data_IF_816512141703
#
_entry.id   IF_816512141703
#
_cell.length_a   1.000
_cell.length_b   1.000
_cell.length_c   1.000
_cell.angle_alpha   90.00
_cell.angle_beta   90.00
_cell.angle_gamma   90.00
#
_symmetry.space_group_name_H-M   'P 1'
#
loop_
_entity.id
_entity.type
_entity.pdbx_description
1 polymer ?
#
# COMPACT_ATOMS: atom_id res chain seq x y z
N UNK A 1 -11.92 10.11 6.76
CA UNK A 1 -12.79 9.67 6.68
C UNK A 1 -12.74 8.77 5.41
N UNK A 2 -11.20 8.74 5.19
CA UNK A 2 -10.91 7.63 3.64
C UNK A 2 -10.18 6.20 4.84
N UNK A 3 -9.93 6.69 6.20
CA UNK A 3 -9.42 5.45 6.61
C UNK A 3 -10.83 4.37 7.29
N UNK A 4 -11.42 5.12 7.54
CA UNK A 4 -13.45 4.47 7.65
C UNK A 4 -13.98 3.58 6.16
N UNK A 5 -13.11 4.62 4.97
CA UNK A 5 -13.64 3.58 3.47
C UNK A 5 -12.79 3.16 2.66
N UNK A 6 -11.48 2.32 3.38
CA UNK A 6 -10.60 1.49 3.29
C UNK A 6 -10.66 0.40 4.66
N UNK A 7 -10.87 1.18 5.93
CA UNK A 7 -11.43 -0.43 6.89
C UNK A 7 -12.95 -0.87 6.38
N UNK A 8 -13.68 -0.03 5.64
CA UNK A 8 -15.15 -0.25 5.62
C UNK A 8 -15.00 -1.24 4.04
N UNK A 9 -14.40 -1.06 3.72
CA UNK A 9 -13.82 -2.11 2.12
C UNK A 9 -13.33 -3.26 2.74
N UNK A 10 -12.31 -3.18 3.51
CA UNK A 10 -11.24 -4.10 4.22
C UNK A 10 -12.18 -5.12 4.69
N UNK A 11 -13.34 -4.52 5.79
CA UNK A 11 -14.10 -5.38 6.31
C UNK A 11 -15.29 -5.64 5.79
N UNK A 12 -15.74 -5.06 5.10
CA UNK A 12 -17.36 -5.92 3.83
C UNK A 12 -16.70 -6.46 2.86
N UNK A 13 -15.84 -6.39 2.22
CA UNK A 13 -15.43 -7.09 1.02
C UNK A 13 -14.04 -7.92 0.81
N UNK A 14 -12.64 -7.24 1.47
CA UNK A 14 -11.31 -8.41 1.84
C UNK A 14 -11.60 -9.60 2.85
N UNK A 15 -12.45 -9.22 4.02
CA UNK A 15 -12.63 -9.93 5.29
C UNK A 15 -13.36 -11.50 4.47
N UNK A 16 -14.88 -11.19 3.64
CA UNK A 16 -15.58 -12.28 3.13
C UNK A 16 -14.40 -12.84 2.44
N UNK A 17 -13.99 -12.20 1.32
CA UNK A 17 -13.08 -13.13 0.10
C UNK A 17 -12.00 -13.86 0.95
N UNK A 18 -11.37 -13.62 2.08
CA UNK A 18 -10.32 -14.25 3.08
C UNK A 18 -11.33 -15.58 3.77
N UNK A 19 -11.99 -15.24 3.76
CA UNK A 19 -13.02 -16.40 4.78
C UNK A 19 -13.61 -17.32 3.82
N UNK A 20 -13.83 -16.62 2.87
CA UNK A 20 -14.34 -17.90 1.66
C UNK A 20 -13.25 -18.43 1.00
N UNK A 21 -12.09 -18.01 1.01
CA UNK A 21 -10.99 -18.72 0.44
C UNK A 21 -10.18 -19.72 1.37
N UNK A 22 -10.68 -19.36 3.30
CA UNK A 22 -9.48 -20.58 4.11
C UNK A 22 -10.87 -21.64 4.12
N UNK A 23 -11.99 -20.95 4.83
CA UNK A 23 -13.60 -22.05 4.52
C UNK A 23 -13.09 -23.33 3.67
N UNK A 24 -12.92 -22.58 2.19
CA UNK A 24 -12.73 -23.79 0.54
C UNK A 24 -11.66 -24.28 0.78
N UNK A 25 -10.77 -23.60 1.15
CA UNK A 25 -9.21 -24.86 1.03
C UNK A 25 -8.31 -25.08 2.30
N UNK A 26 -8.95 -24.78 3.29
CA UNK A 26 -8.47 -25.35 4.63
C UNK A 26 -9.36 -25.70 5.53
N UNK A 27 -10.98 -25.82 5.03
CA UNK A 27 -11.92 -26.21 5.52
C UNK A 27 -12.29 -25.78 6.58
N UNK A 28 -11.54 -24.67 7.29
CA UNK A 28 -11.96 -24.09 8.71
C UNK A 28 -11.50 -22.31 8.63
N UNK A 29 -11.91 -21.41 9.51
CA UNK A 29 -11.83 -19.93 9.18
C UNK A 29 -10.64 -19.55 10.53
N UNK A 30 -10.23 -18.81 9.88
CA UNK A 30 -9.17 -18.71 11.29
C UNK A 30 -9.06 -17.28 11.41
N UNK A 31 -9.95 -16.06 12.28
CA UNK A 31 -9.48 -15.34 12.45
C UNK A 31 -8.68 -14.52 12.72
N UNK A 32 -7.66 -15.08 13.00
CA UNK A 32 -6.50 -14.61 13.04
C UNK A 32 -5.73 -14.74 11.71
N UNK A 33 -5.78 -15.48 10.96
CA UNK A 33 -5.23 -15.14 9.53
C UNK A 33 -6.03 -13.64 8.70
N UNK A 34 -6.93 -14.09 8.39
CA UNK A 34 -7.48 -13.36 8.37
C UNK A 34 -7.53 -11.34 8.81
N UNK A 35 -7.68 -11.46 10.02
CA UNK A 35 -6.91 -10.29 10.49
C UNK A 35 -5.36 -9.58 10.19
N UNK A 36 -4.87 -10.61 10.29
CA UNK A 36 -3.32 -10.43 10.24
C UNK A 36 -2.88 -9.71 8.22
N UNK A 37 -3.43 -10.91 7.70
CA UNK A 37 -3.75 -10.02 6.18
C UNK A 37 -4.51 -9.17 6.05
N UNK A 38 -5.91 -8.99 6.50
CA UNK A 38 -6.52 -7.46 6.86
C UNK A 38 -5.81 -6.37 7.34
N UNK A 39 -4.77 -6.74 8.23
CA UNK A 39 -3.91 -5.47 8.70
C UNK A 39 -2.90 -5.38 7.86
N UNK A 40 -2.46 -6.18 7.09
CA UNK A 40 -1.30 -5.98 6.40
C UNK A 40 -1.63 -5.48 5.11
N UNK A 41 -2.50 -5.45 4.26
CA UNK A 41 -3.29 -5.21 3.48
C UNK A 41 -3.35 -3.63 3.83
N UNK A 42 -3.97 -3.59 5.00
CA UNK A 42 -4.40 -1.84 5.47
C UNK A 42 -2.83 -1.66 5.34
N UNK A 43 -1.19 -1.97 5.53
CA UNK A 43 -0.45 -1.30 5.48
C UNK A 43 0.64 -1.37 4.44
N UNK A 44 -0.37 -2.26 3.16
CA UNK A 44 0.17 -2.56 2.26
C UNK A 44 1.28 -1.56 1.31
N UNK A 45 2.28 -1.87 0.58
CA UNK A 45 3.28 -1.42 0.31
C UNK A 45 3.55 -0.28 -0.53
N UNK A 46 2.12 -0.06 -1.29
CA UNK A 46 1.87 0.88 -2.20
C UNK A 46 1.91 2.40 -0.89
N UNK A 47 1.96 2.44 0.10
CA UNK A 47 2.14 3.20 1.02
C UNK A 47 3.98 3.40 1.83
N UNK A 48 4.48 2.05 1.54
CA UNK A 48 6.11 1.79 2.08
C UNK A 48 7.17 2.63 1.56
N UNK A 49 7.06 3.68 1.26
CA UNK A 49 8.41 4.13 1.04
C UNK A 49 9.07 4.19 2.38
N UNK A 50 10.50 3.93 1.45
CA UNK A 50 11.81 3.48 2.71
C UNK A 50 12.19 5.04 2.92
N UNK A 51 11.81 5.23 4.12
CA UNK A 51 12.03 6.35 4.91
C UNK A 51 13.88 6.21 5.39
N UNK A 52 14.25 6.89 4.33
CA UNK A 52 16.11 7.39 4.53
C UNK A 52 15.99 8.47 5.43
N UNK A 53 16.24 7.97 6.75
CA UNK A 53 16.38 9.09 7.58
C UNK A 53 17.81 9.32 8.23
N UNK A 54 18.96 8.64 7.42
CA UNK A 54 20.06 9.71 7.12
C UNK A 54 19.94 11.14 6.07
N UNK A 55 19.14 11.30 5.27
CA UNK A 55 18.39 12.68 4.74
C UNK A 55 17.72 13.39 5.96
N UNK A 56 18.47 14.46 5.72
CA UNK A 56 17.41 15.80 6.86
C UNK A 56 15.97 15.88 6.09
N UNK A 57 15.12 15.68 7.04
CA UNK A 57 13.48 15.94 7.10
C UNK A 57 13.01 16.07 6.15
N UNK A 58 13.29 17.91 5.43
CA UNK A 58 13.25 18.61 4.52
C UNK A 58 13.09 17.92 2.95
N UNK A 59 14.40 16.90 2.60
CA UNK A 59 14.65 16.35 1.91
C UNK A 59 13.85 15.08 1.79
N UNK A 60 14.16 14.20 2.81
CA UNK A 60 13.43 13.08 2.64
C UNK A 60 11.67 13.40 2.27
N UNK A 61 11.22 14.22 3.12
CA UNK A 61 9.89 14.67 2.77
C UNK A 61 9.84 14.96 1.56
N UNK A 62 10.62 15.79 0.59
CA UNK A 62 10.67 16.40 -0.60
C UNK A 62 11.11 15.08 -1.61
N UNK A 63 11.56 13.99 -1.00
CA UNK A 63 12.22 12.96 -1.99
C UNK A 63 10.35 11.62 -1.88
N UNK A 64 9.66 11.92 -0.39
CA UNK A 64 8.38 10.89 -0.48
C UNK A 64 7.66 11.54 -1.09
N UNK A 65 7.29 13.25 -0.98
CA UNK A 65 6.24 13.77 -2.02
C UNK A 65 6.54 13.40 -3.80
N UNK A 66 7.82 13.28 -4.00
CA UNK A 66 7.73 13.04 -4.73
C UNK A 66 7.47 11.47 -5.48
N UNK A 67 7.78 10.69 -4.48
CA UNK A 67 7.70 9.08 -5.22
C UNK A 67 5.96 8.82 -4.79
N UNK A 68 5.37 9.76 -4.09
CA UNK A 68 4.12 9.35 -3.86
C UNK A 68 3.02 10.17 -4.89
N UNK A 69 3.43 11.31 -5.39
CA UNK A 69 2.89 11.80 -6.77
C UNK A 69 3.14 10.53 -8.10
N UNK A 70 4.58 10.17 -7.91
CA UNK A 70 4.71 9.18 -9.69
C UNK A 70 4.32 8.27 -9.13
N UNK A 71 3.81 7.47 -7.94
CA UNK A 71 3.31 6.28 -7.60
C UNK A 71 1.26 6.65 -8.23
N UNK A 72 1.05 7.89 -7.53
CA UNK A 72 -0.63 8.33 -8.32
C UNK A 72 -0.37 8.68 -9.80
N UNK A 73 0.12 9.42 -10.17
CA UNK A 73 0.47 8.94 -11.92
C UNK A 73 0.58 7.95 -12.68
N UNK A 74 1.21 6.89 -12.01
CA UNK A 74 1.39 5.50 -12.34
C UNK A 74 0.06 4.64 -12.70
N UNK A 75 -0.52 5.02 -11.35
CA UNK A 75 -1.74 4.18 -11.29
C UNK A 75 -3.34 4.65 -12.19
N UNK A 76 -2.65 6.14 -12.19
CA UNK A 76 -4.10 6.58 -12.92
C UNK A 76 -3.41 7.22 -14.40
N UNK A 77 -2.55 6.52 -15.03
CA UNK A 77 -1.91 6.21 -16.29
C UNK A 77 -1.61 7.99 -17.46
N UNK A 78 -1.72 8.70 -16.10
CA UNK A 78 -0.71 10.09 -15.82
C UNK A 78 -1.77 11.08 -16.13
N UNK A 79 -3.05 10.80 -15.82
CA UNK A 79 -4.18 11.45 -15.23
C UNK A 79 -4.50 12.68 -14.52
N UNK A 80 -3.71 13.55 -15.04
CA UNK A 80 -3.72 15.02 -13.73
C UNK A 80 -4.95 14.71 -13.36
N UNK A 81 -6.27 15.20 -13.88
CA UNK A 81 -7.39 15.49 -13.30
C UNK A 81 -8.02 14.47 -12.17
N UNK A 82 -7.36 13.46 -12.41
CA UNK A 82 -7.79 12.47 -11.21
C UNK A 82 -6.65 11.79 -10.17
N UNK A 83 -5.35 12.11 -10.47
CA UNK A 83 -4.86 13.03 -9.47
C UNK A 83 -5.23 13.51 -8.78
N UNK A 84 -4.96 14.64 -8.92
CA UNK A 84 -5.86 15.79 -8.52
C UNK A 84 -6.71 15.75 -7.94
N UNK A 85 -7.95 15.05 -7.73
CA UNK A 85 -8.92 14.32 -7.38
C UNK A 85 -8.40 13.77 -6.05
N UNK A 86 -7.55 12.70 -6.29
CA UNK A 86 -7.22 11.92 -5.28
C UNK A 86 -6.19 12.55 -4.45
N UNK A 87 -5.30 13.40 -4.85
CA UNK A 87 -4.70 13.86 -3.66
C UNK A 87 -4.78 14.97 -3.47
N UNK A 88 -6.33 15.47 -3.12
CA UNK A 88 -6.98 16.57 -2.81
C UNK A 88 -6.45 17.78 -2.70
N UNK A 89 -5.66 17.99 -4.27
CA UNK A 89 -5.52 19.20 -5.01
C UNK A 89 -5.93 19.29 -5.93
N UNK A 90 -5.99 21.16 -6.07
CA UNK A 90 -6.15 21.79 -7.37
C UNK A 90 -5.56 20.94 -8.45
N UNK A 91 -5.87 20.92 -9.77
CA UNK A 91 -5.01 20.06 -11.09
C UNK A 91 -4.03 21.13 -11.58
N UNK A 92 -4.00 22.66 -11.50
CA UNK A 92 -2.80 23.58 -11.43
C UNK A 92 -1.20 23.19 -10.14
N UNK A 93 -1.93 22.70 -9.44
CA UNK A 93 -0.91 22.21 -8.19
C UNK A 93 -0.13 21.09 -8.20
N UNK A 94 -1.33 20.55 -8.81
CA UNK A 94 -0.24 19.25 -9.34
C UNK A 94 0.67 18.96 -10.68
N UNK A 95 0.34 20.11 -11.40
CA UNK A 95 1.24 20.12 -12.62
C UNK A 95 2.37 20.76 -12.12
N UNK A 96 2.46 22.24 -10.88
CA UNK A 96 3.32 22.59 -10.36
C UNK A 96 4.26 21.85 -9.86
N UNK A 97 3.78 20.60 -8.86
CA UNK A 97 4.62 19.87 -8.20
C UNK A 97 5.20 18.84 -9.11
N UNK A 98 4.93 18.42 -9.99
CA UNK A 98 5.24 17.56 -11.83
C UNK A 98 6.20 17.97 -11.97
N UNK A 99 6.40 19.82 -12.59
CA UNK A 99 7.10 20.19 -13.01
C UNK A 99 8.89 20.61 -12.21
N UNK A 100 8.40 20.90 -10.53
CA UNK A 100 9.09 21.13 -9.90
C UNK A 100 9.83 19.95 -9.16
N UNK A 101 9.00 18.85 -8.91
CA UNK A 101 9.49 17.43 -8.39
C UNK A 101 10.83 16.74 -10.05
N UNK A 102 10.37 17.16 -11.08
CA UNK A 102 11.15 16.57 -12.14
C UNK A 102 10.37 15.06 -12.39
N UNK A 103 9.29 14.97 -12.64
CA UNK A 103 8.18 13.89 -13.20
C UNK A 103 8.30 13.50 -14.68
N UNK A 104 8.36 12.65 -14.91
CA UNK A 104 8.38 12.38 -15.95
C UNK A 104 7.10 11.46 -16.34
N UNK A 105 6.02 12.00 -16.57
CA UNK A 105 4.40 11.81 -17.08
C UNK A 105 4.62 10.91 -18.34
N UNK A 106 5.60 11.24 -19.29
CA UNK A 106 5.54 10.53 -20.73
C UNK A 106 5.89 8.64 -20.87
N UNK A 107 6.68 8.48 -19.66
CA UNK A 107 7.15 7.37 -19.66
C UNK A 107 6.43 6.13 -18.54
N UNK A 108 5.13 6.86 -18.72
CA UNK A 108 4.07 5.81 -17.54
C UNK A 108 2.95 5.14 -18.25
N UNK A 109 2.91 6.06 -19.56
CA UNK A 109 1.86 5.63 -20.66
C UNK A 109 2.71 4.01 -20.71
N UNK A 110 3.71 3.58 -20.98
CA UNK A 110 4.75 2.64 -20.85
C UNK A 110 4.87 1.44 -20.17
N UNK A 111 5.34 2.06 -18.79
CA UNK A 111 5.24 1.20 -17.59
C UNK A 111 4.21 0.33 -17.48
N UNK A 112 3.14 0.69 -17.76
CA UNK A 112 1.48 0.28 -17.03
C UNK A 112 1.61 -1.17 -17.27
N UNK A 113 2.06 -1.76 -18.24
CA UNK A 113 1.67 -3.28 -18.38
C UNK A 113 2.47 -4.18 -17.02
N UNK A 114 3.24 -3.55 -16.00
CA UNK A 114 3.88 -3.73 -14.67
C UNK A 114 3.32 -3.11 -13.56
N UNK A 115 2.48 -2.35 -13.47
CA UNK A 115 1.85 -1.83 -12.20
C UNK A 115 0.85 -2.33 -11.52
N UNK A 116 -0.49 -3.06 -12.37
CA UNK A 116 -1.26 -3.49 -11.79
C UNK A 116 -0.79 -4.97 -11.02
N UNK A 117 0.47 -5.77 -11.63
CA UNK A 117 0.96 -7.18 -11.64
C UNK A 117 1.69 -6.44 -10.09
N UNK A 118 2.10 -5.29 -9.70
CA UNK A 118 3.00 -4.75 -8.70
C UNK A 118 2.16 -5.28 -7.31
N UNK A 119 0.90 -4.12 -7.73
CA UNK A 119 -0.42 -4.57 -6.41
C UNK A 119 -0.99 -5.92 -6.16
N UNK A 120 -0.93 -6.84 -7.37
CA UNK A 120 -1.40 -8.47 -7.17
C UNK A 120 -0.16 -9.18 -6.22
N UNK A 121 1.13 -9.09 -6.54
CA UNK A 121 2.35 -9.62 -6.43
C UNK A 121 2.31 -9.07 -4.59
N UNK A 122 2.45 -7.75 -4.47
CA UNK A 122 2.37 -7.38 -2.90
C UNK A 122 1.55 -7.94 -2.14
N UNK A 123 0.21 -8.14 -2.52
CA UNK A 123 -1.33 -8.76 -1.82
C UNK A 123 -0.59 -9.76 -1.59
N UNK A 124 -0.10 -10.95 -2.66
CA UNK A 124 0.05 -12.30 -2.85
C UNK A 124 1.25 -12.26 -1.87
N UNK A 125 1.93 -11.56 -1.59
CA UNK A 125 3.29 -11.81 -0.79
C UNK A 125 2.66 -11.42 0.63
N UNK A 126 1.81 -10.62 0.87
CA UNK A 126 1.00 -10.52 2.13
C UNK A 126 0.39 -12.22 2.79
N UNK A 127 -0.27 -12.87 1.45
CA UNK A 127 -0.74 -13.49 1.66
C UNK A 127 -0.04 -14.96 2.24
N UNK A 128 0.92 -14.93 1.09
CA UNK A 128 2.19 -15.78 1.56
C UNK A 128 3.06 -16.14 2.66
N UNK A 129 3.44 -14.69 2.99
CA UNK A 129 4.28 -14.65 4.48
C UNK A 129 3.33 -14.58 5.40
N UNK A 130 1.89 -14.39 5.14
CA UNK A 130 1.06 -14.60 6.31
C UNK A 130 0.67 -16.19 6.59
N UNK A 131 0.70 -16.84 5.74
CA UNK A 131 0.30 -18.40 5.48
C UNK A 131 1.93 -19.11 6.28
N UNK A 132 2.93 -18.25 5.84
CA UNK A 132 4.09 -19.17 6.27
C UNK A 132 4.41 -19.04 7.92
N UNK A 133 4.06 -18.11 8.43
CA UNK A 133 3.35 -18.01 9.92
C UNK A 133 2.83 -19.58 10.51
N UNK A 134 1.45 -19.18 10.01
CA UNK A 134 0.83 -20.23 10.20
C UNK A 134 0.94 -22.11 9.95
N UNK A 135 1.34 -21.94 8.99
CA UNK A 135 1.98 -23.29 8.29
C UNK A 135 1.84 -24.59 9.24
N UNK A 136 3.04 -24.64 10.23
CA UNK A 136 3.57 -25.31 11.55
C UNK A 136 2.22 -25.50 12.10
N UNK A 137 0.91 -25.06 12.86
CA UNK A 137 -0.59 -24.93 12.91
C UNK A 137 -1.58 -25.62 12.42
N UNK A 138 -1.09 -25.71 10.67
CA UNK A 138 -1.91 -26.05 9.98
C UNK A 138 -1.42 -27.34 8.85
N UNK A 139 -2.88 -28.10 8.46
CA UNK A 139 -2.49 -28.98 7.59
C UNK A 139 -1.55 -28.89 6.32
N UNK A 140 -0.65 -29.50 5.75
CA UNK A 140 0.42 -29.34 4.89
C UNK A 140 -0.40 -28.92 3.29
N UNK A 141 -1.30 -30.16 3.60
CA UNK A 141 -1.58 -30.38 1.70
C UNK A 141 -2.62 -29.10 1.71
N UNK A 142 -3.18 -28.81 3.05
CA UNK A 142 -4.20 -27.96 2.86
C UNK A 142 -3.72 -26.12 2.29
N UNK A 143 -2.47 -25.98 3.07
CA UNK A 143 -2.07 -25.04 3.20
C UNK A 143 -1.50 -24.90 1.81
N UNK A 144 -0.84 -26.14 1.25
CA UNK A 144 -0.43 -25.33 -0.09
C UNK A 144 -1.07 -25.45 -1.71
N UNK A 145 -2.62 -25.80 -1.23
CA UNK A 145 -3.69 -25.32 -2.14
C UNK A 145 -3.89 -24.12 -2.39
N UNK A 146 -4.25 -23.13 -0.66
CA UNK A 146 -4.38 -22.06 -0.39
C UNK A 146 -2.89 -21.29 -1.30
N UNK A 147 -1.45 -21.63 -1.15
CA UNK A 147 -0.73 -20.84 -1.68
C UNK A 147 -0.46 -21.21 -3.63
N UNK A 148 -1.44 -22.33 -3.96
CA UNK A 148 -1.13 -22.45 -5.26
C UNK A 148 -3.00 -20.95 -5.44
N UNK A 149 -3.49 -21.40 -4.96
CA UNK A 149 -4.81 -20.34 -5.02
C UNK A 149 -4.52 -18.26 -4.76
N UNK A 150 -3.11 -18.05 -3.83
CA UNK A 150 -2.43 -16.45 -3.83
C UNK A 150 -2.99 -15.80 -4.72
N UNK A 151 -2.36 -16.31 -5.88
CA UNK A 151 -2.30 -15.31 -7.13
C UNK A 151 -3.78 -14.75 -7.29
N UNK A 152 -5.24 -15.30 -7.72
CA UNK A 152 -6.45 -15.09 -7.57
C UNK A 152 -6.77 -14.86 -6.73
N UNK A 153 -6.80 -15.11 -5.37
CA UNK A 153 -7.27 -14.52 -4.03
C UNK A 153 -6.77 -13.25 -4.71
N UNK A 154 -5.73 -12.91 -4.26
CA UNK A 154 -4.57 -11.60 -4.24
C UNK A 154 -5.38 -10.72 -5.54
N UNK A 155 -5.61 -11.29 -6.78
CA UNK A 155 -6.55 -10.33 -7.68
C UNK A 155 -7.67 -9.99 -7.12
N UNK A 156 -8.58 -10.93 -6.97
CA UNK A 156 -10.11 -10.28 -6.36
C UNK A 156 -9.93 -9.70 -4.72
N UNK A 157 -8.78 -9.28 -4.33
CA UNK A 157 -8.74 -8.38 -3.05
C UNK A 157 -8.52 -7.13 -3.86
N UNK A 158 -7.18 -7.22 -4.48
CA UNK A 158 -6.85 -5.90 -5.52
C UNK A 158 -8.28 -5.31 -6.08
N UNK A 159 -9.01 -5.93 -6.53
CA UNK A 159 -10.38 -5.51 -7.19
C UNK A 159 -11.12 -4.65 -6.25
N UNK A 160 -11.56 -5.53 -4.92
CA UNK A 160 -12.10 -4.59 -3.65
C UNK A 160 -11.51 -3.68 -2.97
N UNK A 161 -10.51 -3.97 -2.69
CA UNK A 161 -9.16 -2.21 -2.88
C UNK A 161 -10.05 -1.01 -2.94
N UNK A 162 -10.37 -0.20 -2.53
CA UNK A 162 -11.09 1.10 -2.16
C UNK A 162 -9.34 2.01 -3.66
N UNK A 163 -10.15 2.12 -4.79
CA UNK A 163 -9.45 2.88 -5.55
C UNK A 163 -8.83 4.15 -4.90
N UNK A 164 -8.90 4.83 -3.64
CA UNK A 164 -8.80 6.07 -3.00
C UNK A 164 -7.67 5.91 -2.23
N UNK A 165 -6.05 6.06 -2.49
CA UNK A 165 -5.13 7.06 -1.87
C UNK A 165 -5.43 7.68 -0.49
N UNK A 166 -4.71 7.97 0.18
CA UNK A 166 -4.77 9.12 0.64
C UNK A 166 -4.59 10.31 0.10
N UNK A 167 -5.00 11.53 0.76
CA UNK A 167 -4.71 12.80 -0.20
C UNK A 167 -3.25 13.15 0.10
N UNK A 168 -2.52 13.67 -0.48
CA UNK A 168 -0.96 14.16 -0.50
C UNK A 168 -0.66 14.46 1.38
N UNK A 169 -1.66 15.16 1.80
CA UNK A 169 -1.71 15.65 3.47
C UNK A 169 -1.86 14.85 4.38
N UNK A 170 -2.30 14.02 4.06
CA UNK A 170 -2.59 12.41 5.46
C UNK A 170 -1.72 11.44 4.36
N UNK A 171 -1.01 11.78 3.44
CA UNK A 171 0.12 10.63 2.94
C UNK A 171 1.37 11.63 4.08
N UNK A 172 1.39 12.83 3.87
CA UNK A 172 2.79 13.18 4.47
C UNK A 172 2.37 13.27 5.96
N UNK A 173 1.03 13.46 6.37
CA UNK A 173 1.23 12.94 7.88
C UNK A 173 1.36 11.77 8.34
N UNK A 174 1.12 10.65 7.42
CA UNK A 174 1.83 9.16 7.53
C UNK A 174 3.56 8.95 7.30
N UNK A 175 3.89 9.90 6.72
CA UNK A 175 5.40 9.63 6.40
C UNK A 175 5.98 10.66 7.33
N UNK A 176 5.11 11.75 7.81
CA UNK A 176 6.17 12.41 8.70
C UNK A 176 5.98 11.37 10.45
N UNK A 177 5.48 10.69 11.09
CA UNK A 177 5.15 9.84 11.67
C UNK A 177 6.39 9.04 11.52
N UNK A 178 6.55 8.20 10.75
CA UNK A 178 7.28 6.97 10.26
C UNK A 178 8.69 7.72 10.18
N UNK A 179 8.62 9.18 10.02
CA UNK A 179 10.37 9.40 9.78
C UNK A 179 10.55 9.86 11.37
N UNK A 180 9.57 10.51 12.06
CA UNK A 180 10.15 10.83 13.43
C UNK A 180 10.36 9.02 14.21
N UNK A 181 9.50 8.50 14.30
CA UNK A 181 9.66 7.12 15.07
C UNK A 181 11.08 6.64 14.67
N UNK A 182 11.56 6.43 13.22
CA UNK A 182 12.90 5.96 13.20
C UNK A 182 13.75 6.83 13.52
N UNK A 183 13.84 7.88 13.49
CA UNK A 183 14.89 8.99 13.22
C UNK A 183 15.05 9.20 14.86
N UNK A 184 14.23 9.74 15.74
CA UNK A 184 14.16 9.94 17.34
C UNK A 184 15.24 9.16 18.22
N UNK A 185 14.94 7.03 17.70
CA UNK A 185 15.65 6.68 18.44
C UNK A 185 17.11 6.66 18.26
N UNK A 186 17.60 6.78 16.55
CA UNK A 186 18.86 6.98 16.17
C UNK A 186 19.72 8.39 16.72
N UNK A 187 18.74 9.26 16.98
CA UNK A 187 19.55 10.67 17.33
C UNK A 187 19.59 11.18 18.71
N UNK A 188 18.74 9.87 19.61
CA UNK A 188 19.34 10.38 21.11
C UNK A 188 17.80 11.47 21.37
N UNK A 189 16.85 11.24 20.74
CA UNK A 189 15.95 12.37 20.91
C UNK A 189 16.22 13.55 21.11
N UNK A 190 17.11 14.24 20.13
CA UNK A 190 18.11 15.42 19.73
C UNK A 190 17.46 16.35 18.40
N UNK A 191 16.34 16.68 18.41
CA UNK A 191 15.36 17.45 17.81
C UNK A 191 16.02 18.06 16.64
N UNK A 192 17.20 18.86 16.49
CA UNK A 192 17.88 20.20 16.18
C UNK A 192 18.84 18.98 14.90
N UNK A 193 19.16 17.31 15.30
CA UNK A 193 19.57 16.89 14.46
C UNK A 193 18.15 15.83 13.63
N UNK A 194 17.09 15.87 13.63
CA UNK A 194 16.20 15.00 13.59
C UNK A 194 15.18 15.79 12.29
#
# INVERSE_FOLDING_TARGET
MVTQTLEKSIEEKVKPIVDDAMQKFLGVKVAEIEKDISTKIQRSPLMDYDVDVTLGFKKAKLAFKKWYLTRLLQANMGNVSEVARIAGLDRRSIHRLIMSLKIDIKRFREELLRGQYVKEEAVKGIIESTLDQYKASLNPERVMMLYKFAPVLSRDIVTQLPEQPLTLSEAEREFEKKFFSRALPLFNSNISKT
#
